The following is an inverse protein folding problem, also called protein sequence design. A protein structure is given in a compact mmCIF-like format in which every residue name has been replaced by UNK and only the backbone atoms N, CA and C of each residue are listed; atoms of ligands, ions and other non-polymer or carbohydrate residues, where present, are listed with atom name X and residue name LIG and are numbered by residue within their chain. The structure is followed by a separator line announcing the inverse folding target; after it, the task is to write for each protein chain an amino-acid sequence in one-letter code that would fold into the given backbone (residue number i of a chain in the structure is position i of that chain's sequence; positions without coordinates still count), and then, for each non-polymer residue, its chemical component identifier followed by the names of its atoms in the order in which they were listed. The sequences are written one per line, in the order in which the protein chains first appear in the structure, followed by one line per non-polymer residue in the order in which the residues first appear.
data_IF_317476360518
#
_entry.id   IF_317476360518
#
_cell.length_a   1.000
_cell.length_b   1.000
_cell.length_c   1.000
_cell.angle_alpha   90.00
_cell.angle_beta   90.00
_cell.angle_gamma   90.00
#
_symmetry.space_group_name_H-M   'P 1'
#
loop_
_entity.id
_entity.type
_entity.pdbx_description
1 polymer ?
#
# COMPACT_ATOMS: atom_id res chain seq x y z
N UNK A 1 -27.25 14.64 13.50
CA UNK A 1 -26.24 14.02 15.17
C UNK A 1 -25.04 12.84 14.07
N UNK A 2 -23.91 13.29 14.26
CA UNK A 2 -23.24 12.70 13.87
C UNK A 2 -22.44 11.61 14.44
N UNK A 3 -22.51 10.62 14.18
CA UNK A 3 -22.21 9.18 14.71
C UNK A 3 -20.61 8.93 14.51
N UNK A 4 -19.57 10.18 14.69
CA UNK A 4 -18.33 9.83 14.54
C UNK A 4 -17.67 9.53 15.39
N UNK A 5 -17.41 9.48 16.84
CA UNK A 5 -16.96 8.96 17.73
C UNK A 5 -16.41 7.19 17.68
N UNK A 6 -17.52 6.64 17.45
CA UNK A 6 -17.26 5.02 17.07
C UNK A 6 -16.79 4.50 15.88
N UNK A 7 -16.26 4.95 15.19
CA UNK A 7 -15.67 5.02 13.65
C UNK A 7 -14.05 5.21 14.27
N UNK A 8 -13.70 6.20 14.76
CA UNK A 8 -12.54 6.86 15.16
C UNK A 8 -11.64 5.83 16.21
N UNK A 9 -12.58 5.21 16.95
CA UNK A 9 -11.94 4.30 18.02
C UNK A 9 -11.67 3.07 16.88
N UNK A 10 -12.54 2.58 16.29
CA UNK A 10 -12.49 1.66 15.43
C UNK A 10 -10.89 1.64 14.49
N UNK A 11 -10.83 2.89 13.96
CA UNK A 11 -9.59 3.34 13.64
C UNK A 11 -8.22 2.95 13.93
N UNK A 12 -8.20 3.56 15.45
CA UNK A 12 -7.31 3.54 15.97
C UNK A 12 -6.69 2.46 17.07
N UNK A 13 -8.00 1.52 17.18
CA UNK A 13 -7.64 0.18 17.64
C UNK A 13 -7.06 -0.65 16.34
N UNK A 14 -7.47 -0.76 15.24
CA UNK A 14 -7.12 -1.17 13.69
C UNK A 14 -5.34 -1.09 13.65
N UNK A 15 -5.36 0.64 13.77
CA UNK A 15 -4.09 1.01 13.56
C UNK A 15 -2.97 0.45 14.64
N UNK A 16 -3.46 0.34 15.81
CA UNK A 16 -2.60 0.02 17.58
C UNK A 16 -2.19 -1.47 17.18
N UNK A 17 -3.13 -2.34 16.48
CA UNK A 17 -3.06 -3.64 16.04
C UNK A 17 -1.49 -4.13 15.31
N UNK A 18 -1.74 -2.74 14.12
CA UNK A 18 -0.81 -3.21 13.07
C UNK A 18 0.25 -2.50 13.50
N UNK A 19 0.94 -1.16 14.55
CA UNK A 19 1.76 -1.35 15.12
C UNK A 19 2.29 -1.70 16.35
N UNK A 20 1.14 -2.86 16.95
CA UNK A 20 1.85 -3.87 18.28
C UNK A 20 2.72 -4.96 16.96
N UNK A 21 2.21 -5.34 15.90
CA UNK A 21 2.91 -6.39 15.20
C UNK A 21 4.02 -6.15 14.42
N UNK A 22 4.30 -4.97 13.98
CA UNK A 22 5.58 -4.07 13.37
C UNK A 22 6.35 -4.26 15.03
N UNK A 23 6.15 -3.12 15.97
CA UNK A 23 6.90 -3.64 16.82
C UNK A 23 7.74 -5.22 17.36
N UNK A 24 6.66 -5.96 17.18
CA UNK A 24 7.34 -7.47 17.31
C UNK A 24 8.58 -7.62 16.26
N UNK A 25 8.14 -7.43 14.68
CA UNK A 25 8.80 -7.57 14.19
C UNK A 25 10.60 -6.57 14.12
N UNK A 26 10.22 -5.85 14.41
CA UNK A 26 11.79 -4.60 15.00
C UNK A 26 12.56 -5.29 16.11
N UNK A 27 11.81 -5.77 17.23
CA UNK A 27 12.37 -6.43 18.17
C UNK A 27 13.32 -7.84 17.89
N UNK A 28 12.76 -8.39 16.72
CA UNK A 28 13.68 -9.34 16.17
C UNK A 28 14.61 -8.97 15.24
N UNK A 29 14.90 -7.21 15.30
CA UNK A 29 15.36 -7.43 14.24
C UNK A 29 15.49 -7.24 12.29
N UNK A 30 13.84 -7.48 12.41
CA UNK A 30 13.57 -7.90 11.27
C UNK A 30 13.02 -6.76 10.03
N UNK A 31 13.42 -6.73 8.76
CA UNK A 31 13.22 -5.72 8.02
C UNK A 31 11.41 -5.66 7.84
N UNK A 32 10.58 -4.81 7.95
CA UNK A 32 9.14 -3.93 7.81
C UNK A 32 8.81 -3.74 6.17
N UNK A 33 8.13 -3.98 5.60
CA UNK A 33 7.40 -3.78 4.95
C UNK A 33 6.25 -3.99 4.85
N UNK A 34 4.89 -2.58 4.99
CA UNK A 34 3.57 -2.41 5.13
C UNK A 34 3.46 -2.17 3.38
N UNK A 35 2.69 -2.85 3.14
CA UNK A 35 1.54 -2.81 1.57
C UNK A 35 -0.19 -3.02 1.67
N UNK A 36 -0.30 -2.00 1.22
CA UNK A 36 -2.09 -2.52 1.28
C UNK A 36 -2.94 -0.89 1.08
N UNK A 37 -4.27 -1.01 0.83
CA UNK A 37 -5.01 -0.02 0.92
C UNK A 37 -5.35 0.73 1.95
N UNK A 38 -4.78 1.22 2.17
CA UNK A 38 -4.95 2.59 3.77
C UNK A 38 -6.07 3.00 4.11
N UNK A 39 -6.88 3.35 2.77
CA UNK A 39 -8.24 4.17 2.22
C UNK A 39 -8.40 5.73 3.16
N UNK A 40 -7.19 5.80 3.54
CA UNK A 40 -7.49 7.11 3.99
C UNK A 40 -6.00 8.27 3.14
N UNK A 41 -6.53 9.29 3.36
CA UNK A 41 -5.89 10.30 2.54
C UNK A 41 -4.59 10.69 3.54
N UNK A 42 -3.19 10.77 3.64
CA UNK A 42 -2.41 11.07 4.07
C UNK A 42 -1.74 12.51 3.61
N UNK A 43 -2.47 13.26 2.64
CA UNK A 43 -2.22 14.84 2.11
C UNK A 43 -1.20 14.57 1.14
N UNK A 44 -1.01 15.87 0.74
CA UNK A 44 0.04 16.37 -0.58
C UNK A 44 1.21 16.79 -0.46
N UNK A 45 1.40 17.22 0.49
CA UNK A 45 2.58 18.17 1.52
C UNK A 45 4.06 17.34 1.58
N UNK A 46 5.09 17.52 2.13
CA UNK A 46 6.05 16.71 2.20
C UNK A 46 6.19 15.90 3.00
N UNK A 47 5.14 15.28 4.04
CA UNK A 47 4.93 14.27 4.90
C UNK A 47 3.94 13.37 4.21
N UNK A 48 2.73 13.71 2.98
CA UNK A 48 2.23 13.32 2.49
C UNK A 48 2.34 12.51 0.56
N UNK A 49 1.44 12.43 0.00
CA UNK A 49 1.67 11.60 -0.77
C UNK A 49 1.43 11.96 -2.40
N UNK A 50 2.23 12.09 -3.39
CA UNK A 50 1.43 12.83 -4.89
C UNK A 50 0.31 11.86 -4.89
N UNK A 51 -1.04 12.70 -5.49
CA UNK A 51 -2.36 12.23 -6.01
C UNK A 51 -2.66 11.77 -4.44
N UNK A 52 -2.68 12.08 -3.30
CA UNK A 52 -3.55 12.00 -2.38
C UNK A 52 -4.62 13.46 -2.35
N UNK A 53 -5.24 13.39 -1.93
CA UNK A 53 -6.30 14.45 -0.90
C UNK A 53 -6.09 15.33 -0.40
N UNK A 54 -5.79 16.69 -0.58
CA UNK A 54 -5.19 17.86 0.27
C UNK A 54 -5.66 17.65 1.83
N UNK A 55 -7.49 17.49 1.99
CA UNK A 55 -7.49 16.99 3.20
C UNK A 55 -7.28 15.77 4.01
N UNK A 56 -6.29 15.89 4.79
CA UNK A 56 -5.87 14.40 5.41
C UNK A 56 -7.13 13.96 6.22
N UNK A 57 -6.98 12.60 6.17
CA UNK A 57 -8.48 11.89 6.88
C UNK A 57 -7.61 12.04 8.73
N UNK A 58 -8.82 11.37 9.32
CA UNK A 58 -8.43 11.17 10.64
C UNK A 58 -7.41 10.01 10.73
N UNK A 59 -7.24 8.79 9.74
CA UNK A 59 -6.75 8.27 10.08
C UNK A 59 -5.16 8.49 9.13
N UNK A 60 -5.26 8.86 8.06
CA UNK A 60 -4.27 9.76 7.41
C UNK A 60 -3.38 10.25 8.82
N UNK A 61 -3.70 10.70 9.83
CA UNK A 61 -2.83 11.82 10.49
C UNK A 61 -2.11 10.48 11.38
N UNK A 62 -2.80 9.43 11.37
CA UNK A 62 -2.28 8.16 12.28
C UNK A 62 -0.90 7.66 11.78
N UNK A 63 -1.20 7.41 10.08
CA UNK A 63 -0.29 6.98 9.19
C UNK A 63 1.11 8.30 9.13
N UNK A 64 0.54 9.62 8.92
CA UNK A 64 1.71 10.48 9.52
C UNK A 64 2.33 10.82 10.51
N UNK A 65 1.72 10.57 11.55
CA UNK A 65 2.61 10.12 12.81
C UNK A 65 3.52 9.42 12.64
N UNK A 66 3.18 7.79 12.46
CA UNK A 66 3.74 6.97 11.93
C UNK A 66 5.44 7.49 10.83
N UNK A 67 5.21 7.93 10.64
CA UNK A 67 6.30 8.10 8.85
C UNK A 67 7.02 9.75 9.67
N UNK A 68 6.37 10.25 10.59
CA UNK A 68 7.48 11.11 10.78
C UNK A 68 8.29 10.54 12.42
N UNK A 69 7.70 9.43 12.57
CA UNK A 69 8.74 9.30 14.14
C UNK A 69 10.52 8.69 13.52
N UNK A 70 10.30 8.43 11.86
CA UNK A 70 11.72 8.39 10.94
C UNK A 70 12.39 7.91 10.96
N UNK A 71 11.71 6.05 11.19
CA UNK A 71 12.38 4.95 11.41
C UNK A 71 11.66 4.15 10.02
N UNK A 72 10.43 4.90 9.39
CA UNK A 72 9.76 4.39 8.00
C UNK A 72 9.99 5.69 6.47
N UNK A 73 9.73 4.96 5.29
CA UNK A 73 9.51 5.73 4.17
C UNK A 73 8.24 5.02 3.48
N UNK A 74 7.91 6.27 3.36
CA UNK A 74 6.71 6.04 2.21
C UNK A 74 7.21 6.43 0.39
N UNK A 75 7.80 4.78 -0.10
CA UNK A 75 7.61 4.54 -1.63
C UNK A 75 6.98 5.32 -2.52
N UNK A 76 5.81 5.62 -2.58
CA UNK A 76 5.05 6.14 -2.92
C UNK A 76 5.33 7.18 -3.06
N UNK A 77 6.43 8.23 -2.42
CA UNK A 77 6.76 9.25 -2.86
C UNK A 77 8.43 9.41 -3.23
N UNK A 78 8.72 8.52 -3.46
CA UNK A 78 10.16 8.08 -3.67
C UNK A 78 10.52 8.22 -4.91
N UNK A 79 11.97 8.56 -5.52
CA UNK A 79 12.56 8.65 -7.21
C UNK A 79 12.56 7.59 -7.30
N UNK A 80 12.14 6.36 -6.35
CA UNK A 80 12.06 4.65 -7.13
C UNK A 80 10.81 4.00 -7.63
N UNK A 81 9.46 5.41 -7.31
CA UNK A 81 7.88 5.40 -7.46
C UNK A 81 8.08 5.48 -9.36
N UNK A 82 6.86 4.90 -9.88
CA UNK A 82 6.94 4.88 -11.44
C UNK A 82 5.63 4.69 -11.35
N UNK A 83 5.26 4.62 -12.87
CA UNK A 83 3.60 4.46 -13.02
C UNK A 83 2.40 5.55 -12.68
N UNK A 84 3.13 6.59 -12.12
CA UNK A 84 1.83 8.01 -11.83
C UNK A 84 1.75 7.69 -10.40
N UNK A 85 1.32 9.03 -9.45
CA UNK A 85 0.88 9.36 -8.39
C UNK A 85 -0.33 8.18 -7.80
N UNK A 86 -1.52 8.52 -8.60
CA UNK A 86 -2.59 7.38 -8.48
C UNK A 86 -2.69 5.99 -7.98
N UNK A 87 -3.21 5.35 -7.30
CA UNK A 87 -3.12 4.00 -6.85
C UNK A 87 -4.89 3.67 -7.06
N UNK A 88 -5.76 4.28 -6.65
CA UNK A 88 -7.22 4.27 -6.55
C UNK A 88 -7.65 5.19 -8.39
N UNK A 89 -8.52 4.94 -8.61
CA UNK A 89 -9.52 5.72 -9.90
C UNK A 89 -10.82 4.67 -9.65
N UNK A 90 -11.94 6.05 -10.06
CA UNK A 90 -13.53 6.13 -10.24
C UNK A 90 -14.07 5.05 -11.37
N UNK A 91 -14.44 3.79 -11.43
CA UNK A 91 -14.32 3.05 -12.51
C UNK A 91 -15.47 3.52 -13.39
N UNK A 92 -16.43 4.32 -12.92
CA UNK A 92 -17.37 5.08 -13.42
C UNK A 92 -16.82 6.89 -14.96
N UNK A 93 -15.71 7.11 -14.32
CA UNK A 93 -14.98 8.08 -14.51
C UNK A 93 -13.42 7.90 -14.90
N UNK A 94 -12.76 6.77 -15.51
CA UNK A 94 -11.94 5.89 -15.70
C UNK A 94 -10.62 7.50 -15.95
N UNK A 95 -11.20 8.37 -16.92
CA UNK A 95 -10.64 8.90 -17.55
C UNK A 95 -10.63 10.48 -17.20
N UNK A 96 -10.76 10.76 -16.18
CA UNK A 96 -10.54 12.06 -15.30
C UNK A 96 -9.64 11.69 -13.54
N UNK A 97 -8.46 12.62 -13.97
CA UNK A 97 -7.93 12.41 -13.19
C UNK A 97 -8.19 13.05 -11.69
N UNK A 98 -9.33 13.78 -11.66
CA UNK A 98 -9.95 14.37 -9.85
C UNK A 98 -10.84 13.51 -9.96
N UNK A 99 -10.96 12.25 -10.26
CA UNK A 99 -11.55 11.22 -9.58
C UNK A 99 -10.66 9.84 -9.26
N UNK A 100 -9.38 10.81 -9.35
CA UNK A 100 -7.85 9.71 -8.82
C UNK A 100 -7.74 9.62 -7.83
N UNK A 101 -6.84 8.92 -6.51
CA UNK A 101 -6.26 9.07 -5.61
C UNK A 101 -5.37 7.88 -5.34
N UNK A 102 -4.50 8.49 -4.63
CA UNK A 102 -3.43 7.63 -3.54
C UNK A 102 -4.32 7.20 -2.12
N UNK A 103 -4.53 5.85 -2.41
CA UNK A 103 -5.42 5.14 -1.26
C UNK A 103 -4.35 3.92 -0.67
N UNK A 104 -3.49 3.13 -1.60
CA UNK A 104 -2.45 1.91 -1.31
C UNK A 104 -1.18 2.85 -1.08
N UNK A 105 -0.37 2.26 -0.35
CA UNK A 105 0.48 2.99 0.02
C UNK A 105 1.80 1.61 0.49
N UNK A 106 2.78 1.93 0.41
CA UNK A 106 3.97 0.84 0.41
C UNK A 106 5.02 1.90 1.36
N UNK A 107 4.98 1.25 2.86
CA UNK A 107 5.68 1.75 3.61
C UNK A 107 6.72 0.58 4.11
N UNK A 108 7.79 1.56 3.76
CA UNK A 108 9.10 0.46 4.95
C UNK A 108 10.12 1.02 5.69
N UNK A 109 10.36 0.09 6.35
CA UNK A 109 12.11 0.46 7.26
C UNK A 109 13.39 1.39 6.40
N UNK A 110 13.60 2.58 6.68
CA UNK A 110 15.09 1.98 6.40
C UNK A 110 15.46 1.66 6.19
N UNK A 111 16.12 0.72 6.75
CA UNK A 111 16.40 -0.27 6.34
C UNK A 111 16.52 -1.46 5.29
N UNK A 112 15.44 -1.52 5.23
CA UNK A 112 14.61 -1.92 3.54
C UNK A 112 15.24 -1.41 2.40
N UNK A 113 14.75 -0.42 2.62
CA UNK A 113 14.83 0.73 1.29
C UNK A 113 16.07 0.33 0.27
N UNK A 114 17.05 0.53 1.04
CA UNK A 114 18.26 0.10 0.14
C UNK A 114 18.21 -0.95 -0.80
N UNK A 115 17.41 -2.27 -0.64
CA UNK A 115 17.17 -2.97 -1.40
C UNK A 115 15.99 -3.05 -2.51
N UNK A 116 15.18 -2.45 -2.40
CA UNK A 116 14.42 -1.64 -3.33
C UNK A 116 14.59 -1.30 -4.20
N UNK A 117 14.58 -1.57 -5.69
CA UNK A 117 14.89 -0.92 -6.89
C UNK A 117 13.96 -0.22 -7.14
N UNK A 118 12.92 -0.75 -7.47
CA UNK A 118 11.44 -0.12 -7.95
C UNK A 118 10.27 -0.49 -7.20
N UNK A 119 9.01 0.89 -7.27
CA UNK A 119 8.04 0.48 -6.68
C UNK A 119 7.28 0.86 -7.97
N UNK A 120 5.81 0.01 -8.86
CA UNK A 120 5.79 0.54 -9.53
C UNK A 120 4.64 0.74 -9.62
N UNK A 121 3.59 1.55 -9.99
CA UNK A 121 1.99 1.73 -10.22
C UNK A 121 1.67 1.16 -11.10
N UNK A 122 0.89 -0.08 -11.44
CA UNK A 122 0.35 -0.34 -12.92
C UNK A 122 -0.72 -0.27 -13.52
N UNK A 123 -0.45 1.38 -13.73
CA UNK A 123 -1.93 2.21 -14.33
C UNK A 123 -2.37 1.92 -15.57
N UNK A 124 -1.57 1.00 -16.52
CA UNK A 124 -2.11 0.47 -17.64
C UNK A 124 -2.87 -0.72 -17.41
N UNK A 125 -2.50 -1.18 -16.06
CA UNK A 125 -3.37 -2.53 -15.80
C UNK A 125 -3.49 -3.69 -16.29
N UNK A 126 -2.07 -4.15 -16.73
CA UNK A 126 -1.16 -5.03 -17.60
C UNK A 126 -1.30 -6.13 -16.46
N UNK A 127 -1.36 -6.35 -15.24
CA UNK A 127 -1.29 -7.33 -14.55
C UNK A 127 -2.83 -7.43 -13.92
N UNK A 128 -3.75 -6.56 -13.91
CA UNK A 128 -4.92 -7.13 -13.42
C UNK A 128 -6.09 -6.19 -14.89
N UNK A 129 -5.55 -6.86 -16.05
CA UNK A 129 -6.95 -6.30 -16.95
C UNK A 129 -8.16 -6.74 -16.66
N UNK A 130 -9.51 -5.57 -16.98
CA UNK A 130 -10.55 -5.97 -17.13
C UNK A 130 -11.15 -6.94 -17.31
N UNK A 131 -11.62 -7.93 -16.84
CA UNK A 131 -12.39 -9.08 -17.32
C UNK A 131 -13.78 -9.08 -17.28
N UNK A 132 -14.60 -8.85 -18.31
CA UNK A 132 -16.10 -8.74 -18.39
C UNK A 132 -16.45 -10.40 -17.78
N UNK A 133 -17.53 -10.47 -16.81
CA UNK A 133 -17.89 -11.43 -15.72
C UNK A 133 -19.00 -11.86 -16.75
N UNK A 134 -20.10 -10.72 -17.79
CA UNK A 134 -21.15 -10.64 -18.91
C UNK A 134 -20.78 -9.27 -19.46
N UNK A 135 -22.14 -9.56 -20.20
CA UNK A 135 -22.34 -8.54 -21.08
C UNK A 135 -22.66 -7.16 -20.44
N UNK A 136 -23.34 -7.41 -19.00
CA UNK A 136 -23.49 -6.41 -18.08
C UNK A 136 -22.79 -6.10 -16.96
N UNK A 137 -22.10 -6.74 -16.47
CA UNK A 137 -20.82 -6.65 -15.12
C UNK A 137 -19.67 -7.01 -15.77
N UNK A 138 -18.64 -6.27 -15.21
CA UNK A 138 -17.16 -6.06 -15.47
C UNK A 138 -16.65 -6.37 -13.79
N UNK A 139 -15.45 -7.09 -13.43
CA UNK A 139 -15.15 -7.20 -12.34
C UNK A 139 -13.89 -6.25 -12.77
N UNK A 140 -13.58 -5.42 -12.07
CA UNK A 140 -12.58 -4.02 -12.29
C UNK A 140 -12.01 -4.02 -10.93
N UNK A 141 -11.22 -4.10 -10.55
CA UNK A 141 -10.66 -3.27 -9.35
C UNK A 141 -10.52 -2.03 -10.03
N UNK A 142 -10.80 -0.99 -8.78
CA UNK A 142 -10.80 0.53 -8.94
C UNK A 142 -9.40 0.73 -7.91
N UNK A 143 -8.51 -0.22 -7.92
CA UNK A 143 -7.27 0.13 -7.59
C UNK A 143 -6.53 -0.07 -9.24
N UNK A 144 -5.06 0.09 -8.88
CA UNK A 144 -4.40 -0.48 -9.84
C UNK A 144 -3.21 -1.13 -8.83
N UNK A 145 -2.96 -1.97 -9.63
CA UNK A 145 -1.47 -2.74 -8.70
C UNK A 145 -0.53 -2.32 -8.63
N UNK A 146 0.41 -2.72 -7.42
CA UNK A 146 1.59 -2.04 -6.92
C UNK A 146 2.70 -2.67 -6.91
N UNK A 147 3.74 -2.97 -7.63
CA UNK A 147 5.12 -3.85 -8.16
C UNK A 147 6.03 -3.39 -7.12
N UNK A 148 6.63 -4.16 -6.44
CA UNK A 148 7.79 -3.53 -5.95
C UNK A 148 8.84 -4.91 -6.58
N UNK A 149 10.08 -4.18 -7.06
CA UNK A 149 11.14 -5.08 -7.60
C UNK A 149 12.17 -4.97 -6.48
N UNK A 150 12.87 -5.55 -6.03
CA UNK A 150 13.76 -6.05 -4.94
C UNK A 150 14.85 -6.00 -5.41
N UNK A 151 16.01 -5.51 -5.03
CA UNK A 151 17.21 -5.81 -5.36
C UNK A 151 18.29 -7.22 -5.35
N UNK A 152 18.57 -7.92 -6.78
CA UNK A 152 19.05 -9.54 -6.52
C UNK A 152 19.99 -9.65 -5.46
N UNK A 153 20.75 -9.15 -4.48
CA UNK A 153 21.51 -9.24 -3.48
C UNK A 153 20.60 -9.52 -2.51
N UNK A 154 18.99 -8.95 -2.24
CA UNK A 154 18.60 -9.16 -1.12
C UNK A 154 17.80 -10.62 -1.45
N UNK A 155 17.05 -10.64 -2.67
CA UNK A 155 16.71 -12.79 -2.87
C UNK A 155 17.50 -13.11 -1.96
N UNK A 156 18.90 -12.87 -2.83
CA UNK A 156 20.07 -14.61 -2.15
C UNK A 156 20.07 -14.48 -1.01
N UNK A 157 20.02 -13.33 -0.06
CA UNK A 157 19.92 -13.48 1.46
C UNK A 157 19.45 -14.06 1.81
N UNK A 158 17.73 -13.58 1.53
CA UNK A 158 16.09 -13.94 2.02
C UNK A 158 15.92 -16.03 2.15
N UNK A 159 17.42 -16.46 0.86
CA UNK A 159 16.82 -18.12 0.76
C UNK A 159 17.37 -18.58 1.80
N UNK A 160 18.42 -17.84 2.47
CA UNK A 160 19.09 -18.83 3.91
C UNK A 160 18.35 -19.37 4.90
N UNK A 161 16.96 -18.37 5.35
CA UNK A 161 16.22 -18.86 6.57
C UNK A 161 14.83 -18.58 5.81
N UNK A 162 14.38 -20.24 5.52
CA UNK A 162 12.76 -20.15 6.02
C UNK A 162 11.90 -19.47 6.56
N UNK A 163 11.81 -18.11 6.67
CA UNK A 163 10.69 -18.02 7.36
C UNK A 163 9.66 -18.36 7.64
N UNK A 164 9.30 -18.95 8.86
CA UNK A 164 7.80 -19.11 9.28
C UNK A 164 6.81 -18.59 8.63
N UNK A 165 6.38 -17.97 7.49
CA UNK A 165 5.64 -17.43 7.07
C UNK A 165 4.39 -17.39 7.59
N UNK A 166 4.13 -17.24 8.86
CA UNK A 166 2.76 -17.34 9.41
C UNK A 166 1.62 -15.76 9.04
N UNK A 167 0.65 -15.72 8.85
CA UNK A 167 -0.17 -14.68 8.70
C UNK A 167 -0.70 -14.26 7.07
N UNK A 168 0.32 -13.26 6.74
CA UNK A 168 0.28 -12.18 5.58
C UNK A 168 0.10 -13.50 3.97
N UNK A 169 -0.28 -14.43 4.17
CA UNK A 169 0.11 -14.75 2.45
C UNK A 169 -1.28 -15.62 2.40
N UNK A 170 -2.54 -14.88 3.32
CA UNK A 170 -3.43 -15.49 2.71
C UNK A 170 -4.74 -14.71 1.82
N UNK A 171 -4.12 -13.56 1.21
CA UNK A 171 -5.43 -12.92 0.67
C UNK A 171 -4.57 -12.77 -0.90
N UNK A 172 -3.57 -13.56 -1.25
CA UNK A 172 -2.76 -12.74 -2.59
C UNK A 172 -2.70 -14.52 -3.52
N UNK A 173 -2.90 -15.59 -3.22
CA UNK A 173 -3.20 -16.71 -3.56
C UNK A 173 -4.71 -17.22 -4.36
N UNK A 174 -5.02 -16.27 -4.75
CA UNK A 174 -6.02 -16.28 -6.03
C UNK A 174 -5.64 -16.85 -7.10
N UNK A 175 -5.88 -18.73 -7.07
CA UNK A 175 -6.14 -19.41 -8.32
C UNK A 175 -5.26 -19.33 -9.93
N UNK A 176 -4.18 -19.45 -9.44
CA UNK A 176 -3.76 -19.96 -10.63
C UNK A 176 -4.12 -21.65 -10.99
N UNK A 177 -4.87 -21.74 -11.96
CA UNK A 177 -5.68 -22.65 -12.53
C UNK A 177 -4.65 -23.04 -13.73
N UNK A 178 -3.91 -23.86 -13.69
CA UNK A 178 -3.32 -24.30 -15.19
C UNK A 178 -5.07 -25.12 -16.07
N UNK A 179 -5.06 -24.48 -17.45
CA UNK A 179 -5.52 -24.92 -18.25
C UNK A 179 -4.52 -24.80 -19.81
#
# INVERSE_FOLDING_TARGET
MYRTEPVKIDIEERWGRILKEIKKIEHRNELVLLIGDMNKHIGCDELGVKGSHSKISFGGELVRGFLSDGDYICLNNSSKATGGPFTRFDPSKPDKTENMSCLSLVIVSKKLEPFIEKLEVDSDKVFSPIRPISKTKSITSDHFPLIITFAKEFCIKSQVKKPDCGILTKKVAGNITKN
#
